data_IF_940474614749
#
_entry.id   IF_940474614749
#
_cell.length_a   1.000
_cell.length_b   1.000
_cell.length_c   1.000
_cell.angle_alpha   90.00
_cell.angle_beta   90.00
_cell.angle_gamma   90.00
#
_symmetry.space_group_name_H-M   'P 1'
#
loop_
_entity.id
_entity.type
_entity.pdbx_description
1 polymer ?
#
# COMPACT_ATOMS: atom_id res chain seq x y z
N UNK A 1 -53.23 37.24 -12.02
CA UNK A 1 -53.92 35.93 -10.67
C UNK A 1 -52.86 34.86 -10.24
N UNK A 2 -52.48 34.82 -9.14
CA UNK A 2 -51.38 33.93 -8.78
C UNK A 2 -51.21 33.06 -8.47
N UNK A 3 -50.94 31.91 -8.18
CA UNK A 3 -50.83 30.48 -7.49
C UNK A 3 -49.72 29.55 -7.86
N UNK A 4 -48.66 29.72 -6.51
CA UNK A 4 -47.71 28.60 -7.17
C UNK A 4 -47.72 27.78 -6.45
N UNK A 5 -47.00 26.33 -6.95
CA UNK A 5 -46.47 25.29 -5.76
C UNK A 5 -45.43 24.51 -6.68
N UNK A 6 -43.69 24.65 -6.61
CA UNK A 6 -42.83 23.72 -6.78
C UNK A 6 -43.44 22.54 -5.78
N UNK A 7 -42.86 21.24 -6.41
CA UNK A 7 -41.81 20.15 -5.40
C UNK A 7 -40.79 20.17 -5.90
N UNK A 8 -40.00 19.79 -5.26
CA UNK A 8 -38.75 19.27 -6.01
C UNK A 8 -38.75 17.17 -6.01
N UNK A 9 -38.20 16.81 -6.76
CA UNK A 9 -37.28 15.46 -6.55
C UNK A 9 -35.84 15.54 -7.02
N UNK A 10 -35.09 15.33 -6.41
CA UNK A 10 -34.44 14.27 -6.10
C UNK A 10 -33.86 13.06 -6.98
N UNK A 11 -32.29 13.25 -6.77
CA UNK A 11 -31.74 12.05 -6.75
C UNK A 11 -30.79 12.73 -8.15
N UNK A 12 -29.63 13.43 -7.58
CA UNK A 12 -28.57 12.95 -8.18
C UNK A 12 -27.74 11.36 -8.30
N UNK A 13 -28.33 10.50 -9.20
CA UNK A 13 -28.05 9.41 -8.80
C UNK A 13 -26.42 9.72 -9.83
N UNK A 14 -25.60 10.08 -8.75
CA UNK A 14 -24.31 9.77 -9.24
C UNK A 14 -24.05 8.53 -9.76
N UNK A 15 -23.63 8.22 -11.26
CA UNK A 15 -23.50 7.00 -12.04
C UNK A 15 -22.13 6.26 -11.26
N UNK A 16 -22.54 5.02 -10.42
CA UNK A 16 -21.60 4.76 -10.01
C UNK A 16 -20.66 3.89 -11.16
N UNK A 17 -19.51 4.59 -10.98
CA UNK A 17 -18.14 4.07 -11.75
C UNK A 17 -17.75 2.90 -11.23
N UNK A 18 -18.38 2.00 -11.46
CA UNK A 18 -17.86 0.62 -10.83
C UNK A 18 -16.33 0.16 -11.33
N UNK A 19 -15.58 0.83 -11.81
CA UNK A 19 -14.22 0.93 -11.86
C UNK A 19 -13.88 -0.52 -11.09
N UNK A 20 -13.61 -1.23 -11.75
CA UNK A 20 -12.68 -2.54 -11.12
C UNK A 20 -11.32 -2.22 -11.14
N UNK A 21 -11.14 -1.47 -10.03
CA UNK A 21 -9.74 -1.11 -10.23
C UNK A 21 -8.99 -2.63 -10.21
N UNK A 22 -8.38 -2.72 -10.87
CA UNK A 22 -7.22 -4.58 -11.27
C UNK A 22 -6.45 -4.26 -10.73
N UNK A 23 -5.81 -3.07 -9.74
CA UNK A 23 -5.02 -3.22 -8.39
C UNK A 23 -5.51 -4.19 -7.44
N UNK A 24 -7.15 -3.98 -7.43
CA UNK A 24 -7.33 -4.91 -5.90
C UNK A 24 -7.17 -6.49 -6.33
N UNK A 25 -7.32 -6.59 -7.48
CA UNK A 25 -7.90 -8.02 -7.87
C UNK A 25 -6.18 -8.89 -7.77
N UNK A 26 -5.05 -8.35 -7.29
CA UNK A 26 -3.69 -9.08 -7.49
C UNK A 26 -2.79 -8.89 -6.63
N UNK A 27 -3.81 -8.16 -5.48
CA UNK A 27 -3.34 -7.75 -4.26
C UNK A 27 -3.09 -9.35 -3.00
N UNK A 28 -2.02 -9.43 -2.25
CA UNK A 28 -1.72 -10.47 -1.49
C UNK A 28 -2.33 -9.82 -0.20
N UNK A 29 -3.41 -9.62 0.62
CA UNK A 29 -3.94 -9.61 2.29
C UNK A 29 -1.99 -10.29 2.80
N UNK A 30 -2.23 -8.68 3.91
CA UNK A 30 -1.18 -8.83 4.83
C UNK A 30 -1.04 -9.98 5.41
N UNK A 31 -2.00 -10.99 6.17
CA UNK A 31 -2.46 -12.39 6.61
C UNK A 31 -2.08 -13.81 5.92
N UNK A 32 -1.75 -13.66 4.61
CA UNK A 32 -1.79 -14.60 3.99
C UNK A 32 0.32 -14.52 3.64
N UNK A 33 1.02 -13.68 4.15
CA UNK A 33 2.30 -13.84 4.01
C UNK A 33 2.49 -14.53 5.16
N UNK A 34 3.88 -15.13 4.76
CA UNK A 34 4.89 -15.76 5.78
C UNK A 34 5.31 -14.86 7.00
N UNK A 35 5.12 -15.70 8.43
CA UNK A 35 4.97 -15.05 9.46
C UNK A 35 6.44 -14.41 9.81
N UNK A 36 7.14 -14.13 9.18
CA UNK A 36 8.82 -13.75 8.95
C UNK A 36 8.45 -11.88 8.19
N UNK A 37 7.76 -12.36 7.17
CA UNK A 37 6.98 -10.69 6.46
C UNK A 37 5.90 -10.16 7.36
N UNK A 38 5.82 -10.42 7.40
CA UNK A 38 4.78 -10.55 9.02
C UNK A 38 5.02 -9.19 10.08
N UNK A 39 5.73 -10.06 10.54
CA UNK A 39 7.09 -9.56 11.53
C UNK A 39 7.39 -8.36 11.23
N UNK A 40 8.17 -8.64 9.64
CA UNK A 40 8.94 -7.24 9.23
C UNK A 40 8.06 -5.93 8.90
N UNK A 41 7.01 -6.34 8.46
CA UNK A 41 6.15 -5.61 8.00
C UNK A 41 5.53 -4.73 9.40
N UNK A 42 5.42 -5.21 10.35
CA UNK A 42 4.74 -4.50 11.66
C UNK A 42 6.34 -3.61 12.11
N UNK A 43 7.37 -4.15 12.34
CA UNK A 43 8.26 -3.36 12.92
C UNK A 43 8.86 -2.39 11.94
N UNK A 44 8.62 -2.14 10.20
CA UNK A 44 8.55 -0.93 9.88
C UNK A 44 7.54 -0.11 9.33
N UNK A 45 6.44 -0.22 9.88
CA UNK A 45 4.90 -0.29 9.81
C UNK A 45 5.12 1.44 9.96
N UNK A 46 5.90 2.09 10.52
CA UNK A 46 6.39 3.48 11.22
C UNK A 46 7.09 4.39 9.98
N UNK A 47 7.44 3.62 9.53
CA UNK A 47 8.67 3.96 7.98
C UNK A 47 8.04 3.70 6.89
N UNK A 48 7.06 3.01 6.81
CA UNK A 48 6.66 2.37 5.53
C UNK A 48 5.14 3.22 4.95
N UNK A 49 5.53 4.06 3.55
CA UNK A 49 4.66 4.78 3.05
C UNK A 49 3.46 3.73 2.77
N UNK A 50 2.20 4.30 2.33
CA UNK A 50 0.97 3.41 1.61
C UNK A 50 1.59 2.88 0.46
N UNK A 51 2.40 3.89 -0.48
CA UNK A 51 2.40 3.72 -1.66
C UNK A 51 3.66 2.31 -1.76
N UNK A 52 4.43 2.66 -0.88
CA UNK A 52 5.34 1.31 -0.53
C UNK A 52 4.21 -0.35 0.32
N UNK A 53 3.82 0.14 0.93
CA UNK A 53 2.91 -0.70 1.29
C UNK A 53 1.96 -1.45 -0.02
N UNK A 54 1.41 -0.74 -0.78
CA UNK A 54 0.66 -1.13 -1.87
C UNK A 54 1.51 -1.90 -3.11
N UNK A 55 2.69 -1.57 -3.37
CA UNK A 55 3.95 -2.08 -3.95
C UNK A 55 4.01 -3.36 -3.30
N UNK A 56 4.21 -3.38 -2.23
CA UNK A 56 5.00 -4.72 -1.84
C UNK A 56 3.55 -5.83 -1.43
N UNK A 57 2.73 -5.42 -1.39
CA UNK A 57 1.47 -6.81 -1.25
C UNK A 57 0.78 -7.05 -2.82
N UNK A 58 1.80 -6.44 -3.93
CA UNK A 58 1.49 -6.76 -5.71
C UNK A 58 2.89 -7.99 -5.60
N UNK A 59 3.66 -8.48 -4.70
CA UNK A 59 4.47 -9.26 -5.09
C UNK A 59 4.33 -10.84 -4.67
N UNK A 60 4.28 -11.64 -5.56
CA UNK A 60 3.46 -12.88 -5.63
C UNK A 60 5.03 -13.69 -5.26
N UNK A 61 6.49 -13.52 -5.23
CA UNK A 61 7.34 -14.01 -5.59
C UNK A 61 8.32 -13.45 -4.08
N UNK A 62 8.65 -14.45 -3.28
CA UNK A 62 9.66 -14.53 -2.18
C UNK A 62 11.21 -13.60 -2.66
N UNK A 63 11.44 -14.12 -3.81
CA UNK A 63 12.40 -13.34 -4.77
C UNK A 63 12.48 -11.60 -4.73
N UNK A 64 10.92 -11.36 -5.17
CA UNK A 64 10.59 -9.92 -5.70
C UNK A 64 10.58 -9.18 -3.87
N UNK A 65 10.11 -10.19 -2.82
CA UNK A 65 10.03 -9.49 -1.93
C UNK A 65 11.20 -9.02 -1.00
N UNK A 66 12.08 -10.30 -1.32
CA UNK A 66 13.59 -9.88 -0.92
C UNK A 66 14.31 -9.01 -1.03
N UNK A 67 13.99 -8.99 -2.87
CA UNK A 67 14.50 -7.35 -3.41
C UNK A 67 13.97 -5.94 -2.51
N UNK A 68 12.70 -6.32 -2.87
CA UNK A 68 12.22 -5.02 -1.97
C UNK A 68 12.50 -4.77 -0.87
N UNK A 69 12.62 -5.54 0.03
CA UNK A 69 12.96 -5.41 1.55
C UNK A 69 14.54 -4.63 1.60
N UNK A 70 15.22 -5.24 0.76
CA UNK A 70 16.78 -4.33 -0.09
C UNK A 70 16.57 -3.74 0.01
N UNK A 71 15.96 -3.23 -1.11
CA UNK A 71 16.11 -1.67 -1.76
C UNK A 71 15.51 -0.95 -0.26
N UNK A 72 14.89 -1.12 -0.09
CA UNK A 72 13.98 -0.04 1.08
C UNK A 72 15.05 0.19 2.18
N UNK A 73 16.08 -0.59 2.74
CA UNK A 73 17.19 -0.58 3.20
C UNK A 73 17.56 0.57 2.93
N UNK A 74 18.18 0.14 1.27
CA UNK A 74 19.41 0.72 0.64
C UNK A 74 18.87 2.08 0.27
N UNK A 75 17.64 2.61 -0.04
CA UNK A 75 17.69 4.48 -0.23
C UNK A 75 17.64 4.94 1.19
N UNK A 76 17.06 4.24 2.32
CA UNK A 76 17.51 4.63 3.77
C UNK A 76 18.60 4.87 4.59
N UNK A 77 20.00 3.95 4.19
CA UNK A 77 20.90 4.12 4.44
C UNK A 77 21.66 5.72 4.20
N UNK A 78 22.03 6.02 5.78
CA UNK A 78 22.46 7.40 5.49
C UNK A 78 23.95 8.04 4.61
N UNK A 79 24.31 6.48 4.81
CA UNK A 79 26.03 6.15 4.72
C UNK A 79 26.23 5.38 3.09
N UNK A 80 25.68 5.87 1.89
CA UNK A 80 25.61 5.33 0.46
C UNK A 80 27.01 4.70 0.08
N UNK A 81 27.59 3.71 0.63
CA UNK A 81 29.04 3.73 0.43
C UNK A 81 29.76 2.11 1.26
N UNK A 82 28.95 2.14 2.34
CA UNK A 82 29.69 0.68 3.35
C UNK A 82 28.79 -0.34 2.88
N UNK A 83 29.83 -1.90 2.57
CA UNK A 83 28.85 -2.72 2.39
C UNK A 83 27.66 -3.38 3.53
N UNK A 84 28.31 -2.60 4.16
CA UNK A 84 27.73 -2.92 6.01
C UNK A 84 26.54 -1.82 6.02
N UNK A 85 25.04 -2.54 6.06
CA UNK A 85 24.19 -1.70 6.89
C UNK A 85 23.82 -1.40 8.09
N UNK A 86 24.27 -0.28 8.95
CA UNK A 86 24.90 -0.28 10.06
C UNK A 86 22.73 -0.42 10.58
N UNK A 87 22.17 0.09 9.62
CA UNK A 87 20.47 0.08 10.14
C UNK A 87 20.13 -1.26 10.43
N UNK A 88 20.40 -2.41 9.92
CA UNK A 88 19.88 -3.67 9.73
C UNK A 88 20.88 -4.38 11.12
N UNK A 89 21.70 -3.67 11.58
CA UNK A 89 22.17 -4.25 13.31
C UNK A 89 21.47 -3.76 14.19
N UNK A 90 20.82 -2.63 14.16
CA UNK A 90 20.47 -1.91 15.31
C UNK A 90 18.81 -2.17 15.33
N UNK A 91 17.97 -2.60 14.72
CA UNK A 91 17.12 -3.18 14.56
C UNK A 91 16.98 -4.36 14.01
#
# INVERSE_FOLDING_TARGET
>A
MVLSMLPGASGATARSSQRFDLDEWNRIDKRDLPGDIQEWLEEIEVILTKEEEETFLRLETELQRAEFMKRFWVVRDPTPGTPQNEYYDEY
#
